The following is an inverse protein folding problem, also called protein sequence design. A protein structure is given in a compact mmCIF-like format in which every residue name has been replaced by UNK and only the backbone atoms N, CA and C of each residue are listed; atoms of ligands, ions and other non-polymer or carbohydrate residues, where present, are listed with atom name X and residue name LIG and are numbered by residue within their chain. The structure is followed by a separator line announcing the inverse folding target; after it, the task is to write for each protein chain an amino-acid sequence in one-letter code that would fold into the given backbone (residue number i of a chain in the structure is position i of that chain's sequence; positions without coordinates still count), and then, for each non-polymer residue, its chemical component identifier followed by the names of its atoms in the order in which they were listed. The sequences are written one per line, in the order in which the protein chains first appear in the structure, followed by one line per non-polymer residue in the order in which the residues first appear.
data_IF_491812283638
#
_entry.id   IF_491812283638
#
_cell.length_a   1.000
_cell.length_b   1.000
_cell.length_c   1.000
_cell.angle_alpha   90.00
_cell.angle_beta   90.00
_cell.angle_gamma   90.00
#
_symmetry.space_group_name_H-M   'P 1'
#
loop_
_entity.id
_entity.type
_entity.pdbx_description
1 polymer ?
#
# COMPACT_ATOMS: atom_id res chain seq x y z
N UNK A 1 -24.02 -23.69 -18.32
CA UNK A 1 -24.40 -22.55 -17.05
C UNK A 1 -23.00 -22.31 -16.75
N UNK A 2 -22.29 -21.14 -16.55
CA UNK A 2 -21.32 -21.07 -15.12
C UNK A 2 -21.91 -20.63 -14.75
N UNK A 3 -21.94 -21.44 -13.12
CA UNK A 3 -22.51 -21.04 -11.77
C UNK A 3 -22.39 -19.36 -11.14
N UNK A 4 -22.77 -18.77 -11.31
CA UNK A 4 -22.94 -17.03 -10.40
C UNK A 4 -22.55 -17.73 -9.19
N UNK A 5 -22.95 -18.43 -8.88
CA UNK A 5 -22.69 -18.77 -6.97
C UNK A 5 -21.42 -18.21 -6.93
N UNK A 6 -20.45 -19.56 -7.74
CA UNK A 6 -19.00 -19.29 -7.22
C UNK A 6 -18.05 -17.87 -7.35
N UNK A 7 -18.31 -17.24 -8.36
CA UNK A 7 -17.94 -15.87 -8.44
C UNK A 7 -18.63 -14.89 -6.95
N UNK A 8 -19.67 -14.90 -6.83
CA UNK A 8 -20.17 -14.10 -5.64
C UNK A 8 -19.26 -14.62 -4.51
N UNK A 9 -19.40 -15.65 -4.20
CA UNK A 9 -18.68 -16.19 -3.10
C UNK A 9 -17.09 -15.99 -3.13
N UNK A 10 -16.14 -15.55 -4.19
CA UNK A 10 -15.29 -14.85 -4.18
C UNK A 10 -14.86 -13.16 -4.25
N UNK A 11 -16.08 -12.39 -4.65
CA UNK A 11 -16.29 -11.23 -4.26
C UNK A 11 -15.95 -10.78 -2.85
N UNK A 12 -16.88 -11.55 -2.00
CA UNK A 12 -16.48 -11.21 -0.64
C UNK A 12 -15.37 -11.66 -0.06
N UNK A 13 -14.63 -12.70 -0.05
CA UNK A 13 -13.26 -13.40 -0.01
C UNK A 13 -12.33 -12.33 0.25
N UNK A 14 -12.52 -11.56 -1.57
CA UNK A 14 -11.61 -10.78 -1.90
C UNK A 14 -11.94 -9.40 -0.08
N UNK A 15 -12.67 -9.07 -0.60
CA UNK A 15 -13.27 -7.89 0.75
C UNK A 15 -12.13 -7.83 2.06
N UNK A 16 -12.83 -9.30 2.20
CA UNK A 16 -11.63 -9.92 3.56
C UNK A 16 -10.43 -9.59 3.92
N UNK A 17 -9.71 -10.16 2.36
CA UNK A 17 -8.50 -10.58 2.22
C UNK A 17 -7.63 -8.79 2.04
N UNK A 18 -8.53 -8.22 1.59
CA UNK A 18 -7.89 -6.73 1.49
C UNK A 18 -7.93 -5.91 2.48
N UNK A 19 -8.75 -6.70 3.43
CA UNK A 19 -9.41 -5.52 5.02
C UNK A 19 -8.18 -5.42 5.63
N UNK A 20 -7.32 -6.07 5.85
CA UNK A 20 -5.99 -5.91 6.99
C UNK A 20 -4.81 -5.71 6.45
N UNK A 21 -5.05 -5.28 4.81
CA UNK A 21 -3.84 -4.95 4.58
C UNK A 21 -3.32 -2.93 5.24
N UNK A 22 -2.06 -3.03 5.51
CA UNK A 22 -2.06 -2.05 5.51
C UNK A 22 -0.41 -1.03 5.04
N UNK A 23 0.13 -2.05 4.04
CA UNK A 23 1.05 -1.42 3.66
C UNK A 23 1.27 -2.08 1.96
N UNK A 24 2.23 -1.19 1.51
CA UNK A 24 2.15 -1.43 -0.17
C UNK A 24 2.73 -3.02 -0.68
N UNK A 25 4.01 -3.53 0.42
CA UNK A 25 4.77 -4.56 0.03
C UNK A 25 3.53 -5.67 0.74
N UNK A 26 2.71 -5.43 1.29
CA UNK A 26 1.92 -6.53 2.12
C UNK A 26 0.66 -6.60 0.48
N UNK A 27 0.10 -5.76 -0.03
CA UNK A 27 -0.81 -5.67 -0.94
C UNK A 27 -0.12 -6.58 -2.18
N UNK A 28 1.22 -6.77 -2.60
CA UNK A 28 1.78 -7.38 -3.62
C UNK A 28 1.67 -9.15 -3.01
N UNK A 29 2.12 -9.45 -1.61
CA UNK A 29 2.06 -10.71 -1.18
C UNK A 29 0.40 -11.01 -0.87
N UNK A 30 -0.17 -10.01 -0.51
CA UNK A 30 -1.82 -10.59 -0.23
C UNK A 30 -2.19 -11.05 -1.44
N UNK A 31 -2.33 -9.85 -2.79
CA UNK A 31 -2.93 -9.91 -4.09
C UNK A 31 -2.74 -11.50 -4.64
N UNK A 32 -1.18 -11.92 -5.02
CA UNK A 32 -0.60 -13.08 -5.44
C UNK A 32 -1.60 -14.13 -4.65
N UNK A 33 -1.15 -14.59 -3.50
CA UNK A 33 -1.68 -15.27 -2.67
C UNK A 33 -3.18 -15.87 -2.68
N UNK A 34 -4.15 -14.61 -2.68
CA UNK A 34 -5.39 -14.45 -3.19
C UNK A 34 -5.67 -15.39 -4.52
N UNK A 35 -4.92 -14.34 -5.70
CA UNK A 35 -5.04 -15.59 -6.79
C UNK A 35 -4.68 -16.56 -7.29
N UNK A 36 -3.61 -17.17 -6.39
CA UNK A 36 -3.49 -18.45 -6.34
C UNK A 36 -4.20 -19.39 -5.80
N UNK A 37 -4.73 -19.00 -4.72
CA UNK A 37 -6.06 -19.22 -4.16
C UNK A 37 -7.22 -19.66 -4.93
N UNK A 38 -7.29 -18.89 -6.01
CA UNK A 38 -8.68 -18.91 -6.83
C UNK A 38 -8.14 -19.40 -7.72
N UNK A 39 -7.41 -19.67 -8.76
CA UNK A 39 -7.39 -20.29 -9.73
C UNK A 39 -7.02 -21.51 -10.00
N UNK A 40 -8.02 -22.41 -10.47
CA UNK A 40 -7.80 -24.03 -10.64
C UNK A 40 -7.28 -24.07 -11.94
N UNK A 41 -7.42 -22.72 -12.56
CA UNK A 41 -7.21 -23.24 -14.22
C UNK A 41 -5.71 -22.55 -14.74
N UNK A 42 -4.95 -24.07 -15.40
CA UNK A 42 -3.60 -24.00 -16.05
C UNK A 42 -3.80 -23.16 -17.46
N UNK A 43 -2.82 -21.90 -17.17
CA UNK A 43 -2.76 -20.79 -18.63
C UNK A 43 -3.25 -19.97 -18.18
N UNK A 44 -3.96 -19.62 -16.74
CA UNK A 44 -5.11 -17.94 -17.00
C UNK A 44 -3.46 -17.20 -16.70
N UNK A 45 -4.42 -16.09 -17.26
CA UNK A 45 -3.32 -14.92 -17.05
C UNK A 45 -3.93 -13.56 -16.83
N UNK A 46 -3.45 -13.25 -15.34
CA UNK A 46 -3.95 -11.82 -14.60
C UNK A 46 -3.26 -10.91 -14.19
N UNK A 47 -3.05 -9.68 -14.94
CA UNK A 47 -2.13 -8.58 -14.24
C UNK A 47 -3.42 -7.70 -13.77
N UNK A 48 -2.46 -7.06 -12.49
CA UNK A 48 -3.05 -5.81 -12.09
C UNK A 48 -1.69 -4.80 -12.03
N UNK A 49 -1.65 -3.27 -12.47
CA UNK A 49 -0.97 -2.24 -12.97
C UNK A 49 -1.81 -0.95 -12.38
N UNK A 50 -0.87 -0.73 -11.06
CA UNK A 50 -1.04 0.86 -10.81
C UNK A 50 -0.17 1.67 -11.17
N UNK A 51 -1.17 2.86 -10.98
CA UNK A 51 -0.16 4.21 -11.56
C UNK A 51 1.16 3.97 -10.58
N UNK A 52 2.09 4.48 -10.89
CA UNK A 52 3.38 4.61 -9.84
C UNK A 52 3.17 5.61 -8.56
N UNK A 53 2.46 6.77 -8.52
CA UNK A 53 2.30 7.10 -7.95
C UNK A 53 1.09 6.65 -7.30
N UNK A 54 0.40 5.61 -6.77
CA UNK A 54 -0.67 5.19 -6.13
C UNK A 54 -0.55 6.00 -4.96
N UNK A 55 0.51 5.02 -4.24
CA UNK A 55 0.68 5.57 -2.42
C UNK A 55 1.26 6.90 -2.05
N UNK A 56 2.05 7.26 -3.06
CA UNK A 56 3.16 8.35 -2.78
C UNK A 56 2.18 9.94 -3.13
N UNK A 57 1.18 9.81 -3.88
CA UNK A 57 0.37 11.17 -3.66
C UNK A 57 -0.29 11.39 -2.55
N UNK A 58 0.10 10.51 -1.53
CA UNK A 58 -0.57 10.95 0.02
C UNK A 58 0.34 12.08 0.96
N UNK A 59 1.23 12.36 0.18
CA UNK A 59 2.42 13.19 1.03
C UNK A 59 2.16 14.97 1.06
N UNK A 60 1.13 15.03 0.18
CA UNK A 60 0.95 16.68 0.47
C UNK A 60 -0.69 16.62 0.56
N UNK A 61 -1.75 15.65 1.13
CA UNK A 61 -3.08 15.88 1.14
C UNK A 61 -3.87 16.41 0.08
N UNK A 62 -3.48 16.59 -1.55
CA UNK A 62 -3.63 16.56 -2.52
C UNK A 62 -4.32 15.05 -2.74
N UNK A 63 -5.46 14.98 -3.01
CA UNK A 63 -6.92 13.93 -3.95
C UNK A 63 -5.73 13.72 -5.29
N UNK A 64 -5.94 12.09 -5.55
CA UNK A 64 -5.38 11.64 -6.63
C UNK A 64 -6.49 12.44 -7.30
N UNK A 65 -6.31 13.35 -8.15
CA UNK A 65 -6.98 14.35 -8.96
C UNK A 65 -6.16 14.04 -10.33
N UNK A 66 -5.40 12.37 -10.57
CA UNK A 66 -4.97 11.86 -11.62
C UNK A 66 -5.61 11.24 -13.04
N UNK A 67 -6.09 12.22 -14.11
CA UNK A 67 -6.63 12.15 -15.26
C UNK A 67 -6.79 10.87 -15.87
N UNK A 68 -5.81 10.47 -15.59
CA UNK A 68 -4.80 9.14 -16.74
C UNK A 68 -4.09 8.33 -16.02
N UNK A 69 -3.01 7.71 -16.84
CA UNK A 69 -2.03 6.74 -16.25
C UNK A 69 -0.97 7.91 -16.43
N UNK A 70 -0.01 7.19 -15.59
CA UNK A 70 1.39 7.58 -15.58
C UNK A 70 2.12 7.36 -16.79
N UNK A 71 3.22 8.01 -16.77
CA UNK A 71 4.74 7.45 -17.67
C UNK A 71 5.21 5.95 -17.69
N UNK A 72 4.96 5.72 -16.43
CA UNK A 72 5.51 4.48 -15.50
C UNK A 72 4.09 3.97 -14.76
N UNK A 73 4.15 2.66 -14.99
CA UNK A 73 2.96 2.12 -14.51
C UNK A 73 3.79 0.90 -13.12
N UNK A 74 3.20 0.26 -12.08
CA UNK A 74 3.89 -0.93 -11.66
C UNK A 74 3.04 -1.95 -11.90
N UNK A 75 3.27 -2.87 -11.82
CA UNK A 75 2.62 -4.25 -12.22
C UNK A 75 2.71 -4.74 -10.45
N UNK A 76 1.64 -4.83 -9.57
CA UNK A 76 1.77 -4.88 -8.32
C UNK A 76 1.09 -6.31 -7.71
N UNK A 77 0.81 -7.30 -8.68
CA UNK A 77 0.18 -8.77 -8.69
C UNK A 77 -0.05 -8.99 -10.23
N UNK A 78 -0.32 -10.85 -9.78
CA UNK A 78 -1.50 -11.41 -10.97
C UNK A 78 -0.25 -12.70 -11.33
N UNK A 79 -0.85 -13.64 -11.80
CA UNK A 79 -0.67 -14.57 -12.43
C UNK A 79 -0.29 -14.84 -13.92
N UNK A 80 0.28 -15.96 -14.48
CA UNK A 80 1.07 -15.82 -15.60
C UNK A 80 0.81 -17.39 -15.68
N UNK A 81 0.48 -17.96 -16.88
CA UNK A 81 0.27 -19.66 -16.45
C UNK A 81 0.10 -20.26 -15.57
N UNK A 82 -0.38 -19.87 -14.30
CA UNK A 82 -0.51 -20.30 -13.11
C UNK A 82 0.54 -19.94 -11.86
N UNK A 83 1.16 -19.09 -12.23
CA UNK A 83 2.59 -18.70 -11.88
C UNK A 83 2.19 -17.46 -10.92
N UNK A 84 2.40 -17.10 -9.72
CA UNK A 84 2.60 -15.63 -9.43
C UNK A 84 3.49 -14.52 -9.89
N UNK A 85 3.38 -13.48 -10.60
CA UNK A 85 4.30 -12.33 -11.10
C UNK A 85 4.89 -11.82 -10.39
N UNK A 86 6.20 -11.37 -10.35
CA UNK A 86 6.89 -10.33 -9.19
C UNK A 86 6.48 -9.18 -9.66
N UNK A 87 6.68 -8.28 -8.40
CA UNK A 87 6.87 -6.78 -8.52
C UNK A 87 7.16 -6.25 -9.68
N UNK A 88 7.18 -5.12 -9.89
CA UNK A 88 8.16 -4.39 -11.03
C UNK A 88 7.15 -3.44 -12.08
N UNK A 89 8.43 -2.42 -11.94
CA UNK A 89 8.01 -0.87 -12.53
C UNK A 89 8.23 -1.11 -14.15
N UNK A 90 7.74 -0.44 -14.98
CA UNK A 90 7.62 -0.74 -16.04
C UNK A 90 6.85 0.50 -16.88
N UNK A 91 7.27 1.03 -18.43
CA UNK A 91 6.84 2.39 -19.21
C UNK A 91 5.25 2.04 -19.59
N UNK A 92 3.99 2.55 -19.21
CA UNK A 92 3.22 2.81 -19.98
C UNK A 92 2.67 1.77 -21.28
N UNK A 93 3.49 2.00 -21.91
CA UNK A 93 3.52 1.73 -23.46
C UNK A 93 4.19 -0.06 -23.40
N UNK A 94 4.55 -0.07 -22.25
CA UNK A 94 4.41 -1.89 -22.77
C UNK A 94 3.29 -2.25 -22.10
N UNK A 95 2.47 -1.98 -21.92
CA UNK A 95 1.17 -2.73 -21.14
C UNK A 95 1.17 -3.52 -19.89
N UNK A 96 2.16 -4.34 -20.21
CA UNK A 96 2.65 -5.55 -19.19
C UNK A 96 4.23 -5.61 -19.04
N UNK A 97 4.44 -5.85 -18.35
CA UNK A 97 6.02 -6.62 -18.30
C UNK A 97 5.86 -7.66 -19.14
N UNK A 98 6.99 -8.40 -19.82
CA UNK A 98 7.59 -9.25 -20.67
C UNK A 98 6.22 -9.59 -21.26
N UNK A 99 5.25 -8.94 -22.12
CA UNK A 99 4.61 -8.47 -22.61
C UNK A 99 5.23 -8.73 -24.48
N UNK A 100 5.19 -9.95 -25.46
CA UNK A 100 5.70 -9.31 -26.46
C UNK A 100 4.65 -9.05 -27.36
N UNK A 101 4.46 -7.64 -28.25
CA UNK A 101 3.53 -7.58 -29.01
C UNK A 101 3.28 -8.37 -30.38
N UNK A 102 5.11 -9.22 -31.08
CA UNK A 102 5.29 -9.66 -32.32
C UNK A 102 5.60 -11.16 -31.82
N UNK A 103 4.95 -11.75 -30.54
CA UNK A 103 4.85 -13.23 -30.65
C UNK A 103 3.66 -13.84 -31.59
N UNK A 104 4.33 -14.54 -32.41
CA UNK A 104 3.46 -15.51 -33.23
C UNK A 104 2.08 -16.21 -32.68
N UNK A 105 1.11 -15.70 -32.70
CA UNK A 105 0.15 -16.43 -32.08
C UNK A 105 -0.68 -15.49 -31.88
N UNK A 106 -1.91 -14.99 -31.96
CA UNK A 106 -2.85 -13.54 -31.92
C UNK A 106 -3.28 -13.82 -30.18
N UNK A 107 -2.95 -13.64 -29.30
CA UNK A 107 -3.78 -13.46 -27.92
C UNK A 107 -4.70 -12.46 -27.67
N UNK A 108 -5.76 -12.77 -26.65
CA UNK A 108 -6.89 -11.67 -26.50
C UNK A 108 -6.79 -11.34 -25.09
N UNK A 109 -6.63 -10.53 -24.91
CA UNK A 109 -6.55 -9.27 -23.48
C UNK A 109 -7.85 -8.29 -23.31
N UNK A 110 -8.79 -8.77 -22.10
CA UNK A 110 -9.36 -8.02 -21.54
C UNK A 110 -8.28 -7.24 -20.74
N UNK A 111 -8.81 -5.46 -21.33
CA UNK A 111 -8.00 -4.48 -20.62
C UNK A 111 -9.48 -3.95 -19.87
N UNK A 112 -9.33 -3.86 -18.00
CA UNK A 112 -10.24 -3.48 -17.49
C UNK A 112 -9.67 -2.15 -16.59
N UNK A 113 -10.02 -0.97 -17.09
CA UNK A 113 -9.77 0.20 -16.41
C UNK A 113 -9.83 0.21 -14.59
N UNK A 114 -9.39 0.54 -13.47
CA UNK A 114 -9.28 0.58 -12.56
C UNK A 114 -9.71 2.01 -11.82
N UNK A 115 -10.71 2.93 -11.97
CA UNK A 115 -10.88 4.23 -11.47
C UNK A 115 -12.13 4.46 -10.88
N UNK A 116 -11.90 5.82 -10.42
CA UNK A 116 -12.97 6.27 -9.46
C UNK A 116 -13.43 7.49 -9.74
N UNK A 117 -14.16 8.13 -9.50
CA UNK A 117 -14.82 9.88 -9.22
C UNK A 117 -13.12 10.55 -8.86
N UNK A 118 -12.23 10.02 -8.26
CA UNK A 118 -11.57 10.40 -8.05
C UNK A 118 -9.97 10.85 -8.41
N UNK A 119 -10.26 9.74 -9.03
CA UNK A 119 -8.93 9.21 -10.68
C UNK A 119 -8.69 8.02 -10.96
N UNK A 120 -7.63 7.86 -11.14
CA UNK A 120 -6.87 6.75 -12.16
C UNK A 120 -6.48 5.78 -11.42
N UNK A 121 -6.65 4.67 -11.09
CA UNK A 121 -5.83 3.99 -10.17
C UNK A 121 -4.67 3.22 -11.01
N UNK A 122 -5.50 2.57 -12.08
CA UNK A 122 -4.53 1.80 -13.10
C UNK A 122 -5.10 0.88 -13.80
N UNK A 123 -5.37 -0.30 -13.85
CA UNK A 123 -5.57 -1.22 -15.17
C UNK A 123 -5.67 -2.89 -14.63
N UNK A 124 -6.48 -3.56 -14.55
CA UNK A 124 -6.24 -5.06 -14.67
C UNK A 124 -6.53 -5.25 -16.11
N UNK A 125 -5.78 -6.56 -16.19
CA UNK A 125 -5.80 -7.31 -17.58
C UNK A 125 -6.03 -8.99 -17.88
N UNK A 126 -6.89 -9.57 -18.25
CA UNK A 126 -7.15 -10.74 -18.57
C UNK A 126 -6.87 -11.55 -19.90
N UNK A 127 -5.63 -12.32 -19.46
CA UNK A 127 -5.66 -13.08 -20.35
C UNK A 127 -6.45 -14.47 -20.60
N UNK A 128 -6.58 -14.85 -21.94
CA UNK A 128 -7.07 -16.09 -22.08
C UNK A 128 -8.88 -15.69 -21.61
N UNK A 129 -9.74 -17.19 -22.12
CA UNK A 129 -11.33 -17.26 -21.68
C UNK A 129 -11.69 -17.44 -20.45
N UNK A 130 -11.46 -16.63 -20.04
CA UNK A 130 -12.39 -16.28 -18.40
C UNK A 130 -14.01 -16.39 -18.38
N UNK A 131 -14.75 -17.08 -17.81
CA UNK A 131 -15.81 -17.69 -17.33
C UNK A 131 -16.67 -15.63 -17.21
N UNK A 132 -16.19 -15.55 -16.25
CA UNK A 132 -16.78 -13.96 -15.90
C UNK A 132 -17.03 -13.02 -16.99
N UNK A 133 -16.16 -12.82 -18.11
CA UNK A 133 -16.22 -11.59 -19.08
C UNK A 133 -17.97 -12.29 -20.02
N UNK A 134 -18.98 -13.21 -19.83
CA UNK A 134 -19.70 -13.14 -20.35
C UNK A 134 -21.23 -13.39 -19.59
N UNK A 135 -20.96 -12.23 -18.05
CA UNK A 135 -21.77 -11.93 -17.78
C UNK A 135 -21.59 -10.55 -16.60
N UNK A 136 -22.89 -10.04 -15.64
CA UNK A 136 -22.27 -8.66 -15.37
C UNK A 136 -21.22 -9.12 -14.53
N UNK A 137 -21.24 -9.88 -14.32
CA UNK A 137 -19.99 -10.79 -12.43
C UNK A 137 -18.82 -9.18 -13.15
N UNK A 138 -18.31 -9.46 -14.03
CA UNK A 138 -17.14 -8.54 -14.56
C UNK A 138 -16.57 -7.39 -14.04
N UNK A 139 -18.08 -6.69 -14.28
CA UNK A 139 -18.42 -4.93 -13.40
C UNK A 139 -18.43 -5.34 -12.22
N UNK A 140 -19.16 -5.88 -11.41
CA UNK A 140 -19.44 -6.50 -9.79
C UNK A 140 -17.96 -6.53 -9.26
N UNK A 141 -16.79 -7.49 -10.09
CA UNK A 141 -15.81 -7.51 -9.51
C UNK A 141 -15.29 -6.56 -10.25
N UNK A 142 -14.95 -5.54 -10.50
CA UNK A 142 -14.58 -4.30 -11.22
C UNK A 142 -13.80 -3.60 -9.86
N UNK A 143 -15.59 -2.81 -10.07
CA UNK A 143 -15.99 -2.11 -8.75
C UNK A 143 -15.30 -2.54 -7.49
N UNK A 144 -15.62 -4.25 -6.77
CA UNK A 144 -15.00 -4.86 -5.41
C UNK A 144 -13.47 -4.31 -5.66
N UNK A 145 -13.06 -4.42 -6.33
CA UNK A 145 -11.04 -4.35 -6.68
C UNK A 145 -11.16 -2.85 -6.30
N UNK A 146 -11.61 -1.79 -6.88
CA UNK A 146 -11.35 -0.59 -6.80
C UNK A 146 -11.86 0.09 -5.37
N UNK A 147 -13.00 -0.62 -5.13
CA UNK A 147 -13.41 -0.14 -3.65
C UNK A 147 -11.86 -0.95 -2.63
N UNK A 148 -11.54 -1.50 -2.64
CA UNK A 148 -10.52 -2.73 -1.84
C UNK A 148 -9.48 -1.66 -1.89
N UNK A 149 -9.15 -1.61 -3.09
CA UNK A 149 -7.68 -0.70 -3.82
C UNK A 149 -7.82 0.69 -2.74
N UNK A 150 -8.98 1.74 -2.67
CA UNK A 150 -9.26 3.02 -2.13
C UNK A 150 -9.35 2.44 -0.67
N UNK A 151 -9.96 1.33 -0.34
CA UNK A 151 -9.40 1.02 1.22
C UNK A 151 -7.70 0.71 1.93
N UNK A 152 -7.45 -0.19 0.91
CA UNK A 152 -6.23 -0.40 1.47
C UNK A 152 -5.41 1.31 1.27
N UNK A 153 -5.82 1.91 0.30
CA UNK A 153 -5.06 3.05 0.29
C UNK A 153 -4.95 4.18 1.71
N UNK A 154 -6.47 4.02 1.62
CA UNK A 154 -6.87 4.79 3.05
C UNK A 154 -6.45 4.84 4.49
N UNK A 155 -6.10 3.39 4.24
CA UNK A 155 -5.39 2.13 5.61
C UNK A 155 -3.77 2.69 5.40
N UNK A 156 -3.16 2.67 4.38
CA UNK A 156 -1.31 3.14 4.46
C UNK A 156 -1.84 4.94 4.54
N UNK A 157 -2.50 5.76 4.36
CA UNK A 157 -2.54 7.51 4.93
C UNK A 157 -2.98 7.12 6.46
N UNK A 158 -3.83 6.22 6.78
CA UNK A 158 -4.17 6.61 8.24
C UNK A 158 -2.75 6.22 9.08
N UNK A 159 -2.00 5.04 8.09
CA UNK A 159 -0.91 4.15 9.41
C UNK A 159 0.47 5.38 9.76
N UNK A 160 0.25 6.30 7.78
CA UNK A 160 1.46 7.69 7.85
C UNK A 160 1.18 8.61 9.01
N UNK A 161 -0.21 8.68 8.81
CA UNK A 161 -0.54 9.77 9.75
C UNK A 161 -0.45 9.69 11.13
N UNK A 162 -0.70 8.55 12.13
CA UNK A 162 -0.64 8.11 13.17
C UNK A 162 0.95 8.23 13.45
N UNK A 163 1.55 7.71 12.58
CA UNK A 163 3.35 7.87 12.57
C UNK A 163 3.92 8.95 12.95
N UNK A 164 3.35 9.63 12.11
CA UNK A 164 3.43 11.58 11.96
C UNK A 164 2.95 11.94 13.62
N UNK A 165 1.84 11.78 14.50
CA UNK A 165 1.04 12.18 15.29
C UNK A 165 2.02 11.78 16.29
N UNK A 166 2.49 10.47 16.39
CA UNK A 166 3.28 10.02 17.10
C UNK A 166 4.51 10.23 17.63
N UNK A 167 5.81 10.92 16.10
CA UNK A 167 6.60 11.19 16.26
C UNK A 167 6.39 13.06 16.78
N UNK A 168 5.20 13.60 16.67
CA UNK A 168 4.98 15.16 17.27
C UNK A 168 4.53 15.01 18.80
N UNK A 169 4.29 14.23 18.85
CA UNK A 169 3.67 13.88 20.68
C UNK A 169 5.02 12.91 21.60
N UNK A 170 5.52 12.66 20.73
CA UNK A 170 7.08 12.18 21.81
C UNK A 170 8.20 13.41 21.62
N UNK A 171 8.31 14.54 20.86
CA UNK A 171 9.29 15.48 21.20
C UNK A 171 8.89 16.64 21.72
N UNK A 172 9.63 17.07 22.34
CA UNK A 172 9.68 18.42 22.93
C UNK A 172 9.89 19.01 21.43
N UNK A 173 8.72 20.12 21.30
CA UNK A 173 8.44 21.19 20.29
C UNK A 173 9.55 22.06 20.67
N UNK A 174 10.33 22.46 21.28
CA UNK A 174 11.30 24.01 21.13
C UNK A 174 12.58 23.34 20.96
N UNK A 175 12.90 22.08 21.59
CA UNK A 175 14.47 21.46 21.73
C UNK A 175 14.45 20.53 20.66
N UNK A 176 13.47 19.77 20.57
CA UNK A 176 13.61 18.67 19.28
C UNK A 176 14.00 17.30 19.55
N UNK A 177 14.55 17.09 21.29
CA UNK A 177 14.73 16.14 21.58
C UNK A 177 13.69 15.10 22.48
N UNK A 178 13.65 14.31 22.72
CA UNK A 178 12.30 13.27 23.48
C UNK A 178 11.80 13.77 24.42
N UNK A 179 10.34 14.24 24.50
CA UNK A 179 9.55 14.49 25.82
C UNK A 179 9.86 13.15 26.77
N UNK A 180 8.98 13.83 27.69
CA UNK A 180 8.44 12.66 28.59
C UNK A 180 8.16 11.55 27.99
N UNK A 181 7.27 11.29 27.44
CA UNK A 181 6.67 10.16 26.63
C UNK A 181 7.30 9.85 25.61
N UNK A 182 8.17 10.26 25.29
CA UNK A 182 9.47 10.35 23.93
C UNK A 182 10.31 9.30 25.16
N UNK A 183 10.34 9.28 26.35
CA UNK A 183 11.68 8.91 26.91
C UNK A 183 10.62 7.18 27.85
N UNK A 184 9.47 7.52 27.84
CA UNK A 184 8.87 6.27 28.22
C UNK A 184 8.53 5.07 26.77
N UNK A 185 8.79 6.12 25.68
CA UNK A 185 8.39 5.10 24.63
C UNK A 185 9.00 4.31 23.46
N UNK A 186 10.78 5.54 23.90
CA UNK A 186 11.12 4.90 22.74
C UNK A 186 12.79 4.50 23.96
N UNK A 187 13.19 5.67 24.77
CA UNK A 187 14.59 4.90 25.87
C UNK A 187 14.30 4.17 26.12
N UNK A 188 13.26 3.89 27.25
CA UNK A 188 13.26 2.30 27.56
C UNK A 188 13.25 0.99 26.98
N UNK A 189 12.45 0.89 25.53
CA UNK A 189 12.89 -0.11 24.87
C UNK A 189 14.31 -0.22 24.67
N UNK A 190 14.81 1.03 24.06
CA UNK A 190 16.29 0.72 23.50
C UNK A 190 17.10 0.52 24.93
N UNK A 191 16.69 0.87 26.57
CA UNK A 191 17.69 0.18 27.27
C UNK A 191 17.81 -1.12 27.29
N UNK A 192 16.29 -2.10 27.08
CA UNK A 192 15.70 -3.09 27.33
C UNK A 192 17.13 -4.02 26.49
N UNK A 193 16.89 -3.44 25.59
CA UNK A 193 17.51 -4.28 23.56
C UNK A 193 18.91 -4.14 24.11
N UNK A 194 19.35 -3.30 24.98
CA UNK A 194 21.05 -3.00 25.21
C UNK A 194 21.09 -3.93 26.43
N UNK A 195 20.72 -4.24 27.12
CA UNK A 195 20.30 -5.02 28.42
C UNK A 195 20.63 -6.55 27.78
N UNK A 196 19.56 -6.68 26.86
CA UNK A 196 19.42 -8.45 26.31
C UNK A 196 20.77 -8.36 25.33
N UNK A 197 21.32 -7.37 25.03
CA UNK A 197 23.06 -7.71 24.30
C UNK A 197 23.70 -7.58 24.55
N UNK A 198 23.74 -8.03 26.16
CA UNK A 198 24.87 -7.76 26.90
C UNK A 198 25.58 -6.05 26.85
N UNK A 199 25.03 -5.11 26.39
CA UNK A 199 25.87 -3.80 26.30
C UNK A 199 25.21 -2.89 27.35
N UNK A 200 26.36 -2.22 27.70
CA UNK A 200 26.26 -1.13 29.10
C UNK A 200 25.75 -0.02 28.24
N UNK A 201 24.91 0.68 29.07
CA UNK A 201 24.19 2.05 28.78
C UNK A 201 24.17 2.98 29.91
N UNK A 202 24.74 4.36 29.90
CA UNK A 202 24.86 5.36 30.78
C UNK A 202 23.72 6.19 30.48
N UNK A 203 22.81 6.53 32.11
CA UNK A 203 22.11 7.48 31.92
C UNK A 203 22.59 8.43 32.91
N UNK A 204 22.65 10.14 32.32
CA UNK A 204 22.89 10.78 32.30
C UNK A 204 21.62 11.90 32.38
N UNK A 205 21.75 12.61 34.01
CA UNK A 205 20.68 13.94 34.35
C UNK A 205 21.77 14.88 34.30
N UNK A 206 20.81 15.91 33.53
CA UNK A 206 21.26 17.37 33.31
C UNK A 206 19.71 18.42 34.22
N UNK A 207 20.92 19.21 35.10
CA UNK A 207 19.93 20.36 34.84
C UNK A 207 20.34 21.86 34.86
N UNK A 208 19.87 23.03 34.38
CA UNK A 208 20.21 24.25 34.60
C UNK A 208 19.85 24.59 35.77
N UNK A 209 20.91 25.34 36.68
CA UNK A 209 21.33 25.87 37.53
C UNK A 209 20.53 27.18 37.78
N UNK A 210 19.62 27.92 38.48
CA UNK A 210 18.94 29.39 38.89
C UNK A 210 18.10 29.36 37.36
N UNK A 211 17.71 28.74 36.75
CA UNK A 211 16.87 28.71 35.82
C UNK A 211 15.62 29.38 36.12
N UNK A 212 14.91 29.48 37.05
CA UNK A 212 13.65 30.43 37.68
C UNK A 212 14.58 32.02 37.75
N UNK A 213 15.52 32.41 38.56
CA UNK A 213 16.53 33.60 38.51
C UNK A 213 16.46 34.16 37.34
N UNK A 214 16.74 32.66 36.20
CA UNK A 214 17.01 33.84 34.75
C UNK A 214 15.58 33.69 34.30
N UNK A 215 14.77 33.23 33.94
CA UNK A 215 13.29 33.29 33.39
C UNK A 215 12.58 34.85 34.02
N UNK A 216 12.95 35.01 35.60
CA UNK A 216 12.57 36.41 36.39
C UNK A 216 12.96 37.58 35.91
N UNK A 217 14.23 37.01 35.45
CA UNK A 217 15.10 38.23 34.62
C UNK A 217 15.25 39.10 33.70
N UNK A 218 14.96 37.95 32.73
CA UNK A 218 15.36 38.00 31.09
C UNK A 218 14.19 37.86 30.47
N UNK A 219 12.59 36.77 30.96
CA UNK A 219 11.77 36.81 30.70
C UNK A 219 11.83 35.52 30.08
N UNK A 220 10.55 34.68 29.82
CA UNK A 220 10.73 33.26 29.18
C UNK A 220 10.67 32.78 27.73
N UNK A 221 11.18 34.22 26.58
CA UNK A 221 11.50 33.98 25.62
C UNK A 221 12.85 34.14 24.55
N UNK A 222 13.64 34.12 25.97
CA UNK A 222 15.21 33.97 25.59
C UNK A 222 16.14 32.40 25.71
#
# INVERSE_FOLDING_TARGET
YVDNSFWSGHLCEMGDFFSLIVSEEELHDSLNRFLVQQHDYEGDEIYFCLVDNFFSSLRGGEHLKQQGYTEHMELIGGLKDGLPVERQRFPVKKLVPGYDLEAKGGRVYIFMPLYTIEGCYGYALFGKEMPMMYNYSIYNWSRSVVQNLNRVRQNVIVEQLNSQLEKLSVTDGLTGVYNRLGCENVAYPYLEKCHEQGKDAILMFADINKMKTINDKYGHLQ
#
